data_IF_192343397544
#
_entry.id   IF_192343397544
#
_cell.length_a   1.000
_cell.length_b   1.000
_cell.length_c   1.000
_cell.angle_alpha   90.00
_cell.angle_beta   90.00
_cell.angle_gamma   90.00
#
_symmetry.space_group_name_H-M   'P 1'
#
loop_
_entity.id
_entity.type
_entity.pdbx_description
1 polymer ?
#
# COMPACT_ATOMS: atom_id res chain seq x y z
N UNK A 1 25.43 9.74 2.63
CA UNK A 1 25.55 9.99 0.85
C UNK A 1 24.66 8.23 0.75
N UNK A 2 23.86 8.20 -0.06
CA UNK A 2 23.08 6.87 -0.71
C UNK A 2 24.11 5.29 -0.54
N UNK A 3 25.75 5.72 -0.69
CA UNK A 3 26.73 4.79 -0.71
C UNK A 3 27.15 4.37 0.23
N UNK A 4 26.82 5.10 1.90
CA UNK A 4 27.32 5.19 3.10
C UNK A 4 26.29 4.46 3.77
N UNK A 5 24.80 4.57 3.19
CA UNK A 5 23.51 3.67 3.78
C UNK A 5 23.72 2.57 3.53
N UNK A 6 24.24 2.58 1.89
CA UNK A 6 24.66 0.70 1.51
C UNK A 6 25.44 0.03 1.77
N UNK A 7 26.65 0.62 2.42
CA UNK A 7 27.82 -0.01 3.28
C UNK A 7 26.97 -0.43 4.73
N UNK A 8 26.54 0.92 5.38
CA UNK A 8 25.89 0.16 6.34
C UNK A 8 24.69 -1.12 6.33
N UNK A 9 24.35 -1.06 5.36
CA UNK A 9 23.08 -2.36 5.06
C UNK A 9 23.79 -4.08 4.73
N UNK A 10 24.92 -3.33 3.83
CA UNK A 10 25.72 -4.66 3.27
C UNK A 10 26.44 -5.08 4.78
N UNK A 11 26.86 -4.34 6.04
CA UNK A 11 27.98 -4.67 7.41
C UNK A 11 26.42 -5.76 8.09
N UNK A 12 25.29 -5.20 8.05
CA UNK A 12 24.33 -5.70 9.05
C UNK A 12 23.49 -7.11 8.18
N UNK A 13 23.96 -6.94 6.82
CA UNK A 13 24.25 -8.10 6.29
C UNK A 13 25.00 -9.41 6.72
N UNK A 14 26.20 -8.87 6.95
CA UNK A 14 27.46 -9.55 7.71
C UNK A 14 27.13 -10.16 8.95
N UNK A 15 26.97 -9.07 10.02
CA UNK A 15 26.37 -9.01 11.29
C UNK A 15 25.12 -10.28 10.98
N UNK A 16 24.27 -10.23 10.24
CA UNK A 16 23.05 -11.23 10.45
C UNK A 16 23.88 -12.53 10.11
N UNK A 17 24.47 -12.76 9.40
CA UNK A 17 25.09 -14.16 8.74
C UNK A 17 25.60 -14.75 10.05
N UNK A 18 26.45 -13.58 10.90
CA UNK A 18 27.30 -14.44 12.06
C UNK A 18 25.96 -14.76 13.25
N UNK A 19 25.15 -13.95 13.34
CA UNK A 19 24.14 -14.20 14.10
C UNK A 19 23.72 -15.17 14.17
N UNK A 20 23.29 -15.74 12.07
CA UNK A 20 22.73 -17.26 12.04
C UNK A 20 24.07 -18.39 12.35
N UNK A 21 24.79 -18.10 11.84
CA UNK A 21 26.14 -19.52 12.57
C UNK A 21 25.78 -20.42 13.36
N UNK A 22 25.74 -19.12 14.97
CA UNK A 22 25.73 -20.27 16.26
C UNK A 22 24.13 -20.58 16.78
N UNK A 23 23.13 -19.80 16.18
CA UNK A 23 21.78 -20.28 16.63
C UNK A 23 21.25 -22.26 15.93
N UNK A 24 20.58 -22.48 16.42
CA UNK A 24 20.05 -23.70 15.97
C UNK A 24 19.02 -23.47 14.70
N UNK A 25 18.67 -24.47 13.78
CA UNK A 25 18.14 -24.84 13.24
C UNK A 25 17.05 -24.23 12.58
N UNK A 26 16.65 -24.36 13.99
CA UNK A 26 14.72 -23.88 14.30
C UNK A 26 14.66 -22.53 14.70
N UNK A 27 15.56 -21.74 15.15
CA UNK A 27 15.50 -20.55 15.60
C UNK A 27 16.20 -20.14 14.28
N UNK A 28 16.77 -20.19 13.55
CA UNK A 28 17.83 -20.02 11.78
C UNK A 28 16.41 -19.43 11.40
N UNK A 29 15.67 -19.63 11.16
CA UNK A 29 14.15 -19.45 10.02
C UNK A 29 13.84 -18.38 10.87
N UNK A 30 13.32 -18.32 11.77
CA UNK A 30 12.72 -17.08 12.34
C UNK A 30 13.45 -16.08 12.44
N UNK A 31 14.71 -16.26 13.07
CA UNK A 31 15.46 -15.02 13.00
C UNK A 31 15.84 -14.04 12.07
N UNK A 32 16.35 -15.30 10.79
CA UNK A 32 16.53 -15.21 10.09
C UNK A 32 15.56 -13.79 8.70
N UNK A 33 14.22 -14.61 9.24
CA UNK A 33 13.04 -13.86 8.75
C UNK A 33 12.77 -12.41 9.12
N UNK A 34 13.19 -12.24 10.52
CA UNK A 34 13.01 -10.68 11.13
C UNK A 34 14.33 -10.16 11.07
N UNK A 35 15.39 -10.78 11.59
CA UNK A 35 16.44 -9.84 10.96
C UNK A 35 16.67 -9.03 9.31
N UNK A 36 16.62 -10.26 8.51
CA UNK A 36 16.43 -9.67 7.19
C UNK A 36 15.14 -8.57 6.26
N UNK A 37 14.32 -8.63 7.09
CA UNK A 37 12.97 -7.97 6.44
C UNK A 37 13.70 -6.41 6.77
N UNK A 38 14.13 -5.94 7.83
CA UNK A 38 14.24 -4.20 7.47
C UNK A 38 15.37 -3.98 7.49
N UNK A 39 16.45 -4.48 6.79
CA UNK A 39 17.58 -4.46 6.09
C UNK A 39 16.95 -4.31 4.42
N UNK A 40 16.10 -5.36 4.00
CA UNK A 40 15.17 -5.62 2.75
C UNK A 40 14.52 -4.05 2.66
N UNK A 41 13.34 -3.54 3.65
CA UNK A 41 13.36 -2.43 3.84
C UNK A 41 13.94 -1.15 3.56
N UNK A 42 15.03 -1.14 4.45
CA UNK A 42 15.85 0.31 4.56
C UNK A 42 16.92 0.30 2.93
N UNK A 43 16.91 -0.93 2.78
CA UNK A 43 17.97 -1.04 0.72
C UNK A 43 16.34 -0.38 0.13
N UNK A 44 14.65 -0.91 -0.25
CA UNK A 44 14.21 0.04 -0.79
C UNK A 44 14.14 1.69 -0.26
N UNK A 45 14.21 1.85 0.90
CA UNK A 45 14.69 3.35 0.81
C UNK A 45 15.60 4.29 0.24
N UNK A 46 16.64 3.73 0.07
CA UNK A 46 17.78 4.23 -1.09
C UNK A 46 17.44 4.35 -1.93
N UNK A 47 16.51 4.00 -3.32
CA UNK A 47 15.88 4.34 -3.86
C UNK A 47 17.05 4.64 -5.24
N UNK A 48 17.60 3.45 -5.62
CA UNK A 48 18.59 2.79 -6.43
C UNK A 48 17.76 2.61 -7.23
N UNK A 49 18.40 2.69 -8.90
CA UNK A 49 17.80 2.16 -10.03
C UNK A 49 17.36 0.83 -10.22
N UNK A 50 16.56 0.24 -10.75
CA UNK A 50 16.17 -1.43 -10.37
C UNK A 50 17.35 -2.63 -11.02
N UNK A 51 18.13 -1.86 -11.49
CA UNK A 51 19.55 -2.90 -11.88
C UNK A 51 20.83 -3.25 -11.12
N UNK A 52 20.77 -2.85 -9.55
CA UNK A 52 21.49 -3.09 -8.65
C UNK A 52 21.41 -4.72 -8.24
N UNK A 53 20.81 -5.53 -8.49
CA UNK A 53 20.90 -6.54 -8.29
C UNK A 53 20.50 -8.26 -9.43
N UNK A 54 21.12 -8.36 -9.80
CA UNK A 54 20.89 -9.53 -10.56
C UNK A 54 20.54 -10.83 -10.16
N UNK A 55 20.10 -11.40 -9.02
CA UNK A 55 19.88 -12.24 -8.16
C UNK A 55 18.22 -12.43 -8.16
N UNK A 56 17.40 -13.57 -9.13
CA UNK A 56 15.99 -13.18 -9.29
C UNK A 56 15.13 -13.55 -7.99
N UNK A 57 15.59 -14.71 -7.09
CA UNK A 57 14.45 -14.45 -6.12
C UNK A 57 14.48 -13.51 -5.34
N UNK A 58 15.92 -12.52 -5.19
CA UNK A 58 15.88 -11.20 -4.40
C UNK A 58 15.03 -10.06 -5.35
N UNK A 59 15.02 -10.27 -6.77
CA UNK A 59 14.25 -9.18 -7.33
C UNK A 59 13.27 -9.41 -6.93
N UNK A 60 12.18 -10.68 -7.14
CA UNK A 60 11.05 -11.31 -6.95
C UNK A 60 10.61 -10.73 -5.34
N UNK A 61 11.20 -10.52 -4.51
CA UNK A 61 10.84 -10.27 -3.13
C UNK A 61 11.03 -8.73 -3.24
N UNK A 62 11.55 -8.01 -3.88
CA UNK A 62 11.96 -6.84 -3.85
C UNK A 62 11.09 -6.49 -4.88
N UNK A 63 10.22 -6.80 -5.55
CA UNK A 63 9.44 -6.48 -6.48
C UNK A 63 8.06 -6.72 -5.79
N UNK A 64 7.94 -7.83 -4.58
CA UNK A 64 6.82 -8.35 -4.06
C UNK A 64 6.65 -7.39 -2.72
N UNK A 65 7.94 -6.45 -2.65
CA UNK A 65 7.15 -5.27 -1.27
C UNK A 65 7.02 -4.35 -2.35
N UNK A 66 7.85 -3.90 -3.02
CA UNK A 66 7.32 -2.62 -4.15
C UNK A 66 5.53 -2.90 -4.51
N UNK A 67 5.51 -4.03 -5.05
CA UNK A 67 4.23 -3.82 -5.03
C UNK A 67 3.19 -3.99 -4.09
N UNK A 68 3.82 -4.11 -3.15
CA UNK A 68 2.95 -3.78 -1.39
C UNK A 68 2.51 -2.62 -1.77
N UNK A 69 3.61 -2.14 -1.58
CA UNK A 69 3.99 -0.41 -1.29
C UNK A 69 3.52 0.18 -2.18
N UNK A 70 3.25 -0.17 -3.36
CA UNK A 70 2.37 0.63 -4.36
C UNK A 70 0.84 0.12 -4.64
N UNK A 71 0.54 -0.97 -3.82
CA UNK A 71 -1.02 -1.13 -3.53
C UNK A 71 -1.35 -0.62 -2.60
N UNK A 72 -0.77 -0.11 -1.63
CA UNK A 72 -0.65 0.72 -0.35
C UNK A 72 -0.73 1.65 -0.24
N UNK A 73 -0.07 2.72 -0.77
CA UNK A 73 0.55 4.32 -0.50
C UNK A 73 -0.47 5.11 -1.34
N UNK A 74 -1.71 4.22 -1.87
CA UNK A 74 -2.99 5.12 -2.18
C UNK A 74 -4.07 5.33 -1.54
N UNK A 75 -4.39 4.25 -0.68
CA UNK A 75 -5.06 3.89 0.59
C UNK A 75 -4.77 3.46 1.54
N UNK A 76 -3.89 2.80 2.09
CA UNK A 76 -3.52 1.94 3.38
C UNK A 76 -3.30 3.36 4.35
N UNK A 77 -2.37 3.97 4.29
CA UNK A 77 -2.50 4.87 5.31
C UNK A 77 -3.43 5.58 5.79
N UNK A 78 -4.55 6.29 4.57
CA UNK A 78 -5.01 6.77 5.11
C UNK A 78 -6.63 6.01 5.99
N UNK A 79 -6.70 4.72 5.31
CA UNK A 79 -7.63 3.84 6.37
C UNK A 79 -6.83 3.48 7.59
N UNK A 80 -5.65 3.59 8.14
CA UNK A 80 -4.87 2.90 8.87
C UNK A 80 -5.03 3.96 10.04
N UNK A 81 -5.16 5.15 9.36
CA UNK A 81 -5.23 6.85 10.33
C UNK A 81 -7.37 6.42 10.59
N UNK A 82 -8.44 6.45 9.79
CA UNK A 82 -9.48 5.83 10.14
C UNK A 82 -10.02 4.83 11.34
N UNK A 83 -8.82 3.73 11.11
CA UNK A 83 -8.97 2.62 12.21
C UNK A 83 -8.45 3.35 13.41
N UNK A 84 -7.03 3.91 13.26
CA UNK A 84 -6.64 4.64 14.95
C UNK A 84 -7.82 5.43 15.23
N UNK A 85 -8.05 6.65 14.36
CA UNK A 85 -8.87 7.14 15.42
C UNK A 85 -10.35 6.69 15.59
N UNK A 86 -10.96 6.15 15.38
CA UNK A 86 -12.19 5.13 15.91
C UNK A 86 -12.03 4.59 16.69
N UNK A 87 -10.91 3.75 16.73
CA UNK A 87 -10.45 2.78 18.13
C UNK A 87 -10.32 3.70 19.06
N UNK A 88 -9.65 5.34 19.01
CA UNK A 88 -9.28 6.30 19.95
C UNK A 88 -10.13 6.79 20.77
N UNK A 89 -10.82 7.01 19.49
CA UNK A 89 -12.48 8.02 19.59
C UNK A 89 -13.14 7.11 20.45
N UNK A 90 -13.09 5.76 20.36
CA UNK A 90 -14.33 4.89 21.13
C UNK A 90 -13.74 4.85 22.26
N UNK A 91 -12.66 4.61 22.46
CA UNK A 91 -11.70 3.94 23.90
C UNK A 91 -11.91 5.49 24.97
N UNK A 92 -12.04 6.63 23.96
CA UNK A 92 -12.19 7.87 25.40
C UNK A 92 -13.45 8.15 25.47
N UNK A 93 -14.20 7.57 24.72
CA UNK A 93 -15.86 7.92 25.18
C UNK A 93 -16.45 6.53 25.98
N UNK A 94 -16.12 5.32 25.61
CA UNK A 94 -16.76 4.38 26.50
C UNK A 94 -15.81 3.52 27.28
N UNK A 95 -14.35 3.89 27.25
CA UNK A 95 -13.73 2.97 28.17
C UNK A 95 -12.64 2.32 27.22
N UNK A 96 -11.78 2.27 27.87
CA UNK A 96 -10.41 0.94 27.30
C UNK A 96 -11.03 -0.54 27.56
N UNK A 97 -10.61 -1.10 26.61
CA UNK A 97 -11.13 -2.77 26.39
C UNK A 97 -9.95 -3.66 26.41
N UNK A 98 -10.47 -4.35 27.24
CA UNK A 98 -9.88 -5.89 27.91
C UNK A 98 -8.90 -6.28 26.92
N UNK A 99 -9.11 -6.42 25.87
CA UNK A 99 -8.78 -7.37 24.94
C UNK A 99 -9.11 -6.48 23.22
N UNK A 100 -7.91 -6.55 22.30
CA UNK A 100 -7.62 -6.55 21.05
C UNK A 100 -9.10 -7.32 20.52
N UNK A 101 -9.56 -8.18 20.61
CA UNK A 101 -10.40 -8.87 19.91
C UNK A 101 -12.18 -8.53 20.59
N UNK A 102 -12.17 -7.75 21.92
CA UNK A 102 -13.38 -7.19 22.19
C UNK A 102 -13.04 -5.64 21.59
N UNK A 103 -12.66 -4.77 21.56
CA UNK A 103 -11.98 -3.80 20.42
C UNK A 103 -12.47 -3.34 19.29
N UNK A 104 -11.88 -4.93 18.60
CA UNK A 104 -12.13 -4.86 17.53
C UNK A 104 -13.76 -5.06 16.97
N UNK A 105 -14.25 -5.98 17.69
CA UNK A 105 -16.05 -6.45 17.67
C UNK A 105 -17.05 -5.22 18.22
N UNK A 106 -16.49 -4.59 18.94
CA UNK A 106 -17.54 -3.06 19.33
C UNK A 106 -17.18 -2.37 18.57
N UNK A 107 -16.03 -1.81 17.86
CA UNK A 107 -16.03 -1.07 16.77
C UNK A 107 -16.19 -1.13 15.11
N UNK A 108 -16.41 -2.51 14.87
CA UNK A 108 -16.47 -2.83 13.87
C UNK A 108 -17.35 -2.33 12.79
N UNK A 109 -18.72 -2.15 13.51
CA UNK A 109 -19.63 -1.81 12.65
C UNK A 109 -19.63 -0.41 12.21
N UNK A 110 -18.71 0.73 12.77
CA UNK A 110 -18.69 2.05 12.62
C UNK A 110 -17.43 2.22 11.77
N UNK A 111 -16.42 1.04 11.87
CA UNK A 111 -15.36 0.57 11.03
C UNK A 111 -15.67 0.62 9.57
N UNK A 112 -16.55 -0.26 9.60
CA UNK A 112 -17.48 -1.12 8.44
C UNK A 112 -17.97 -0.02 7.31
N UNK A 113 -18.81 0.95 8.01
CA UNK A 113 -19.73 2.16 7.05
C UNK A 113 -18.26 3.39 6.69
N UNK A 114 -17.56 3.52 7.40
CA UNK A 114 -16.47 4.58 7.48
C UNK A 114 -15.52 4.31 6.38
N UNK A 115 -14.96 2.83 6.45
CA UNK A 115 -14.16 2.25 5.47
C UNK A 115 -14.30 2.27 4.03
N UNK A 116 -15.64 2.21 4.04
CA UNK A 116 -16.57 2.03 2.90
C UNK A 116 -17.02 3.03 2.36
N UNK A 117 -17.19 4.20 3.08
CA UNK A 117 -17.24 5.69 2.58
C UNK A 117 -16.44 6.01 2.17
N UNK A 118 -15.45 5.68 3.31
CA UNK A 118 -13.99 5.84 2.16
C UNK A 118 -13.22 5.58 1.30
N UNK A 119 -13.83 4.10 0.67
CA UNK A 119 -13.41 3.69 -0.81
C UNK A 119 -14.19 4.09 -1.79
N UNK A 120 -15.46 4.53 -1.65
CA UNK A 120 -16.41 5.31 -2.50
C UNK A 120 -15.59 6.38 -3.10
N UNK A 121 -15.44 7.20 -1.93
CA UNK A 121 -14.75 8.76 -2.36
C UNK A 121 -13.15 8.28 -3.00
N UNK A 122 -12.21 7.58 -2.49
CA UNK A 122 -11.22 7.22 -3.33
C UNK A 122 -11.18 7.25 -4.61
N UNK A 123 -12.18 6.15 -4.76
CA UNK A 123 -12.78 5.85 -6.12
C UNK A 123 -13.12 6.94 -6.83
N UNK A 124 -13.84 7.88 -6.55
CA UNK A 124 -14.36 8.71 -7.28
C UNK A 124 -13.27 10.10 -7.52
N UNK A 125 -12.61 10.26 -6.59
CA UNK A 125 -10.96 10.51 -6.62
C UNK A 125 -9.99 10.83 -7.89
N UNK A 126 -10.28 9.10 -7.86
CA UNK A 126 -9.52 8.29 -9.05
C UNK A 126 -10.01 8.99 -10.29
N UNK A 127 -11.16 8.55 -10.51
CA UNK A 127 -11.84 8.58 -11.50
C UNK A 127 -11.87 10.52 -11.97
N UNK A 128 -11.41 11.45 -11.36
CA UNK A 128 -11.20 12.77 -11.52
C UNK A 128 -9.89 13.46 -11.82
N UNK A 129 -9.17 12.46 -10.96
CA UNK A 129 -7.75 12.51 -11.72
C UNK A 129 -6.99 12.31 -12.78
N UNK A 130 -7.59 10.96 -13.39
CA UNK A 130 -7.45 10.13 -14.54
C UNK A 130 -8.50 11.23 -15.94
N UNK A 131 -9.03 11.74 -15.42
CA UNK A 131 -10.14 12.54 -16.10
C UNK A 131 -9.05 14.14 -16.35
N UNK A 132 -8.48 14.32 -15.58
CA UNK A 132 -7.60 15.78 -15.68
C UNK A 132 -6.81 15.57 -16.08
N UNK A 133 -5.82 14.31 -16.22
CA UNK A 133 -4.73 13.51 -17.13
C UNK A 133 -5.28 13.16 -18.70
N UNK A 134 -6.04 12.52 -18.87
CA UNK A 134 -7.06 12.74 -19.90
C UNK A 134 -7.13 13.97 -20.90
N UNK A 135 -7.59 14.83 -20.24
CA UNK A 135 -7.24 16.56 -20.79
C UNK A 135 -6.46 16.90 -21.10
N UNK A 136 -5.55 17.03 -20.13
CA UNK A 136 -3.77 17.48 -20.37
C UNK A 136 -3.56 16.78 -21.44
N UNK A 137 -3.61 15.28 -21.52
CA UNK A 137 -3.01 14.34 -22.81
C UNK A 137 -3.33 14.85 -24.26
N UNK A 138 -4.76 15.09 -24.05
CA UNK A 138 -5.52 15.31 -25.55
C UNK A 138 -5.37 17.03 -25.48
N UNK A 139 -4.95 17.93 -24.94
CA UNK A 139 -4.45 19.37 -25.61
C UNK A 139 -2.79 19.51 -25.86
N UNK A 140 -2.33 18.07 -25.22
CA UNK A 140 -1.12 17.96 -25.67
C UNK A 140 -0.91 17.29 -27.21
N UNK A 141 -2.02 16.48 -27.31
CA UNK A 141 -2.19 15.63 -28.80
C UNK A 141 -2.27 16.78 -29.91
N UNK A 142 -3.39 17.74 -29.35
CA UNK A 142 -3.85 18.93 -30.37
C UNK A 142 -2.90 19.79 -30.57
N UNK A 143 -2.14 19.99 -29.45
CA UNK A 143 -0.91 21.03 -29.53
C UNK A 143 0.18 19.95 -30.84
N UNK A 144 0.46 19.38 -30.78
CA UNK A 144 1.37 18.59 -31.24
C UNK A 144 0.91 18.60 -33.20
N UNK A 145 -0.23 18.04 -33.20
CA UNK A 145 -1.40 18.21 -34.48
C UNK A 145 -1.05 19.07 -35.07
N UNK A 146 -1.10 20.58 -34.31
CA UNK A 146 -1.18 21.98 -34.77
C UNK A 146 0.65 22.48 -35.41
N UNK A 147 1.80 21.82 -34.68
CA UNK A 147 2.80 22.13 -35.23
C UNK A 147 3.47 21.17 -36.45
N UNK A 148 2.67 19.87 -36.40
CA UNK A 148 2.85 19.04 -37.57
C UNK A 148 2.72 19.64 -38.71
N UNK A 149 3.22 20.01 -39.88
CA UNK A 149 3.03 20.79 -41.18
C UNK A 149 2.86 20.17 -42.36
N UNK A 150 3.04 18.84 -42.21
CA UNK A 150 2.74 17.86 -43.63
C UNK A 150 1.87 16.48 -42.48
N UNK A 151 0.98 15.66 -43.67
CA UNK A 151 -0.26 14.96 -43.16
C UNK A 151 0.98 13.60 -43.20
N UNK A 152 1.29 13.31 -41.90
CA UNK A 152 1.82 11.68 -42.17
C UNK A 152 2.40 11.64 -41.03
N UNK A 153 3.05 12.62 -40.29
CA UNK A 153 3.99 12.46 -39.43
C UNK A 153 3.19 12.03 -37.81
N UNK A 154 2.82 10.73 -37.71
CA UNK A 154 2.43 10.59 -36.54
C UNK A 154 3.50 10.00 -35.75
N UNK A 155 4.21 10.48 -34.83
CA UNK A 155 5.40 10.58 -34.04
C UNK A 155 4.95 9.55 -32.80
N UNK A 156 6.11 8.60 -32.92
CA UNK A 156 6.18 7.54 -31.58
C UNK A 156 5.40 8.64 -29.80
N UNK A 157 5.38 9.48 -30.35
CA UNK A 157 4.64 10.27 -28.33
C UNK A 157 3.33 10.22 -28.72
N UNK A 158 2.89 10.58 -29.74
CA UNK A 158 1.40 10.56 -30.20
C UNK A 158 0.55 9.44 -29.70
N UNK A 159 1.48 8.44 -30.07
CA UNK A 159 0.87 7.02 -29.46
C UNK A 159 1.08 7.11 -28.92
N UNK A 160 1.71 6.89 -28.05
CA UNK A 160 2.24 6.73 -26.65
C UNK A 160 1.20 7.49 -25.58
N UNK A 161 0.76 8.71 -25.85
CA UNK A 161 -0.50 9.51 -25.43
C UNK A 161 -1.56 9.07 -25.19
N UNK A 162 -2.22 8.14 -26.93
CA UNK A 162 -3.45 7.59 -27.23
C UNK A 162 -3.22 6.19 -26.60
N UNK A 163 -2.14 5.39 -26.72
CA UNK A 163 -2.41 4.41 -25.55
C UNK A 163 -2.35 4.58 -24.03
N UNK A 164 -1.86 5.49 -23.60
CA UNK A 164 -1.98 6.33 -22.01
C UNK A 164 -3.34 6.71 -21.82
N UNK A 165 -3.97 7.32 -22.92
CA UNK A 165 -5.46 7.82 -22.78
C UNK A 165 -6.23 6.28 -22.82
N UNK A 166 -6.53 5.73 -23.51
CA UNK A 166 -7.15 4.20 -23.44
C UNK A 166 -7.19 3.48 -22.10
N UNK A 167 -5.58 3.45 -21.88
CA UNK A 167 -5.46 2.99 -20.15
C UNK A 167 -6.30 3.72 -19.04
N UNK A 168 -6.20 5.01 -18.87
CA UNK A 168 -6.91 5.73 -18.06
C UNK A 168 -8.09 5.99 -18.07
N UNK A 169 -9.00 5.30 -19.21
CA UNK A 169 -10.38 5.41 -19.68
C UNK A 169 -11.00 4.00 -19.15
N UNK A 170 -10.07 3.14 -19.69
CA UNK A 170 -10.55 1.52 -19.31
C UNK A 170 -10.39 1.67 -17.59
N UNK A 171 -9.61 2.38 -16.92
CA UNK A 171 -9.43 2.15 -15.71
C UNK A 171 -10.68 3.17 -15.00
N UNK A 172 -11.13 3.87 -15.63
CA UNK A 172 -12.39 5.12 -15.05
C UNK A 172 -13.47 3.96 -15.35
N UNK A 173 -13.29 3.14 -16.65
CA UNK A 173 -14.37 2.26 -16.95
C UNK A 173 -14.80 0.96 -15.26
N UNK A 174 -13.56 0.94 -14.83
CA UNK A 174 -13.69 -0.41 -14.03
C UNK A 174 -14.00 0.25 -12.56
N UNK A 175 -13.99 1.58 -12.26
CA UNK A 175 -13.74 2.23 -11.46
C UNK A 175 -15.68 2.87 -11.14
N UNK A 176 -16.14 3.16 -12.09
CA UNK A 176 -17.56 3.55 -12.74
C UNK A 176 -18.59 2.06 -12.02
N UNK A 177 -18.21 0.96 -12.44
CA UNK A 177 -18.46 -0.29 -12.52
C UNK A 177 -18.43 -0.56 -10.64
N UNK A 178 -17.28 -0.27 -10.52
CA UNK A 178 -17.21 -0.41 -8.48
C UNK A 178 -18.56 0.46 -8.32
N UNK A 179 -18.57 1.86 -8.19
CA UNK A 179 -19.11 2.47 -7.89
C UNK A 179 -20.33 2.32 -8.07
N UNK A 180 -20.89 1.53 -8.75
CA UNK A 180 -22.34 0.68 -9.02
C UNK A 180 -22.51 -0.55 -8.24
N UNK A 181 -21.12 -1.28 -7.54
CA UNK A 181 -21.59 -1.98 -6.98
C UNK A 181 -21.97 -2.05 -5.87
N UNK A 182 -22.90 -3.17 -4.83
CA UNK A 182 -23.55 -2.75 -3.56
C UNK A 182 -22.14 -2.68 -2.80
N UNK A 183 -20.79 -3.03 -2.76
CA UNK A 183 -19.49 -2.84 -2.41
C UNK A 183 -18.36 -2.96 -3.42
N UNK A 184 -17.77 -1.65 -3.43
CA UNK A 184 -16.61 -1.04 -4.33
C UNK A 184 -15.49 -2.33 -4.05
N UNK A 185 -15.48 -2.76 -2.95
CA UNK A 185 -14.07 -4.06 -2.79
C UNK A 185 -14.84 -5.11 -3.53
N UNK A 186 -15.86 -5.32 -3.93
CA UNK A 186 -16.24 -6.65 -4.46
C UNK A 186 -15.11 -6.65 -6.48
N UNK A 187 -15.53 -5.95 -6.89
CA UNK A 187 -15.41 -5.56 -8.02
C UNK A 187 -13.41 -5.01 -7.83
N UNK A 188 -12.99 -4.34 -7.38
CA UNK A 188 -11.69 -3.79 -7.07
C UNK A 188 -10.66 -4.51 -6.17
N UNK A 189 -11.35 -5.62 -5.18
CA UNK A 189 -10.70 -6.82 -4.57
C UNK A 189 -9.04 -6.16 -4.19
N UNK A 190 -8.05 -6.95 -4.33
CA UNK A 190 -6.67 -6.73 -3.84
C UNK A 190 -6.16 -5.22 -4.00
N UNK A 191 -7.32 -4.56 -5.08
CA UNK A 191 -6.53 -3.00 -5.49
C UNK A 191 -6.83 -2.15 -4.08
N UNK A 192 -7.33 -2.40 -3.13
CA UNK A 192 -8.26 -1.30 -1.77
C UNK A 192 -7.24 -2.40 -0.62
N UNK A 193 -6.68 -1.74 0.00
CA UNK A 193 -6.32 -2.16 1.10
C UNK A 193 -7.85 -2.37 2.33
N UNK A 194 -7.48 -3.68 3.35
CA UNK A 194 -8.55 -4.04 4.21
C UNK A 194 -9.48 -4.38 3.79
N UNK A 195 -9.45 -4.89 2.37
CA UNK A 195 -10.56 -5.52 1.67
C UNK A 195 -10.23 -6.83 1.26
N UNK A 196 -11.04 -7.65 2.42
CA UNK A 196 -10.80 -9.45 2.38
C UNK A 196 -12.11 -9.85 2.83
N UNK A 197 -11.98 -11.14 2.09
CA UNK A 197 -13.62 -11.49 2.79
C UNK A 197 -13.85 -11.75 4.29
N UNK A 198 -12.50 -11.83 4.88
CA UNK A 198 -12.59 -11.85 6.35
C UNK A 198 -11.35 -10.40 6.98
N UNK A 199 -12.54 -9.50 6.62
CA UNK A 199 -11.88 -7.61 7.38
C UNK A 199 -11.58 -7.44 8.67
N UNK A 200 -12.58 -8.04 9.40
CA UNK A 200 -12.35 -8.25 11.10
C UNK A 200 -10.88 -9.32 11.30
N UNK A 201 -10.80 -10.56 10.92
CA UNK A 201 -9.47 -10.52 11.13
C UNK A 201 -8.39 -10.15 10.77
N UNK A 202 -8.02 -9.27 9.44
CA UNK A 202 -7.69 -8.47 9.44
C UNK A 202 -6.93 -7.35 9.66
N UNK A 203 -8.29 -6.38 10.26
CA UNK A 203 -7.68 -5.19 11.08
C UNK A 203 -7.76 -5.98 12.53
N UNK A 204 -7.79 -6.96 13.54
CA UNK A 204 -7.53 -7.70 14.20
C UNK A 204 -6.00 -7.78 14.57
N UNK A 205 -5.66 -8.70 13.40
CA UNK A 205 -4.07 -9.10 12.86
C UNK A 205 -3.80 -7.60 13.09
N UNK A 206 -3.96 -6.77 12.16
CA UNK A 206 -3.15 -5.21 12.07
C UNK A 206 -2.69 -5.16 13.21
N UNK A 207 -3.87 -4.29 14.18
CA UNK A 207 -4.05 -3.72 15.23
C UNK A 207 -3.03 -4.07 16.48
N UNK A 208 -2.92 -5.88 16.40
CA UNK A 208 -2.24 -6.70 17.15
C UNK A 208 -0.78 -6.42 17.18
N UNK A 209 -0.16 -5.74 15.85
CA UNK A 209 0.82 -5.49 15.52
C UNK A 209 1.30 -4.14 15.48
N UNK A 210 0.53 -3.26 16.27
CA UNK A 210 0.48 -1.92 16.50
C UNK A 210 0.61 -1.52 18.07
N UNK A 211 1.87 -1.69 19.16
CA UNK A 211 1.88 -2.05 20.19
C UNK A 211 1.90 -0.38 21.12
N UNK A 212 1.94 0.53 20.06
CA UNK A 212 1.47 2.28 20.24
C UNK A 212 0.16 2.13 20.48
N UNK A 213 -0.59 1.87 19.30
CA UNK A 213 -2.01 1.89 19.76
C UNK A 213 -2.31 1.09 20.98
N UNK A 214 -1.64 0.01 21.13
CA UNK A 214 -2.52 -1.24 21.41
C UNK A 214 -2.41 -0.52 23.22
N UNK A 215 -1.39 0.58 23.35
CA UNK A 215 -1.06 1.11 25.02
C UNK A 215 -1.92 2.11 25.23
N UNK A 216 -2.77 2.87 24.30
CA UNK A 216 -3.65 3.79 23.90
C UNK A 216 -5.20 3.13 24.51
N UNK A 217 -5.44 1.77 23.79
CA UNK A 217 -6.98 1.46 23.68
C UNK A 217 -7.11 0.43 24.46
N UNK A 218 -6.11 -0.46 24.98
CA UNK A 218 -6.27 -1.80 25.99
C UNK A 218 -6.20 -1.02 27.60
N UNK A 219 -7.03 -1.71 28.61
CA UNK A 219 -6.87 -1.32 29.62
C UNK A 219 -5.28 -2.27 30.34
N UNK A 220 -4.43 -1.36 31.10
CA UNK A 220 -3.23 -2.60 31.81
C UNK A 220 -3.82 -2.90 32.54
N UNK A 221 -3.47 -4.31 32.54
CA UNK A 221 -2.91 -5.30 33.60
C UNK A 221 -3.12 -4.30 34.91
N UNK A 222 -3.97 -4.27 35.71
CA UNK A 222 -3.89 -4.18 37.02
C UNK A 222 -3.05 -5.36 37.99
N UNK A 223 -1.38 -5.59 37.98
CA UNK A 223 -1.17 -6.21 38.79
C UNK A 223 -0.63 -5.54 39.69
#
# INVERSE_FOLDING_TARGET
>A
SQFYELNRLLDRIVQLKEELLDMEDNQKNKHSVVGYKPILYAYLELDFDQHVFQHPKLQRRINGIKNVKKRYEGNLYEKREIIYRVLRESANTNGRWKSVTAAINDVYPTLEKELKAFDQNWVKNRIAENNSKIAKLQEALENNKKRYKRAGDIKIQDRTYINYIKSLEEKNREFRQALKAYNVADILKKKIAFNSNDQEQTLLNHVRNCPELLAEIIEKDSK
#
